data_IF_698726680334
#
_entry.id   IF_698726680334
#
_cell.length_a   1.000
_cell.length_b   1.000
_cell.length_c   1.000
_cell.angle_alpha   90.00
_cell.angle_beta   90.00
_cell.angle_gamma   90.00
#
_symmetry.space_group_name_H-M   'P 1'
#
loop_
_entity.id
_entity.type
_entity.pdbx_description
1 polymer ?
#
# COMPACT_ATOMS: atom_id res chain seq x y z
N UNK A 1 -37.25 4.07 23.49
CA UNK A 1 -38.08 5.24 23.10
C UNK A 1 -37.62 6.09 24.85
N UNK A 2 -36.94 6.59 24.90
CA UNK A 2 -36.86 7.44 26.45
C UNK A 2 -37.60 7.93 26.63
N UNK A 3 -39.09 7.71 27.64
CA UNK A 3 -39.35 8.56 27.99
C UNK A 3 -38.77 9.43 28.96
N UNK A 4 -38.75 10.77 28.72
CA UNK A 4 -38.04 12.19 30.00
C UNK A 4 -39.45 12.27 31.12
N UNK A 5 -38.90 11.43 32.29
CA UNK A 5 -39.42 11.67 33.30
C UNK A 5 -39.23 12.52 33.81
N UNK A 6 -39.54 14.04 33.46
CA UNK A 6 -39.43 15.45 33.68
C UNK A 6 -39.37 14.90 35.27
N UNK A 7 -38.44 15.90 35.99
CA UNK A 7 -38.26 16.01 37.62
C UNK A 7 -39.12 16.41 38.06
N UNK A 8 -39.68 15.94 39.21
CA UNK A 8 -40.80 16.36 39.90
C UNK A 8 -40.83 17.50 40.65
N UNK A 9 -41.75 18.66 40.87
CA UNK A 9 -41.52 19.93 41.32
C UNK A 9 -42.56 19.62 42.26
N UNK A 10 -41.73 20.55 43.46
CA UNK A 10 -43.13 20.95 44.64
C UNK A 10 -44.05 21.08 44.39
N UNK A 11 -45.46 21.20 45.35
CA UNK A 11 -46.58 21.76 45.23
C UNK A 11 -46.83 23.42 45.14
N UNK A 12 -45.58 23.46 46.19
CA UNK A 12 -45.04 24.98 46.64
C UNK A 12 -43.53 25.24 47.08
N UNK A 13 -43.00 26.45 46.78
CA UNK A 13 -41.71 27.35 47.11
C UNK A 13 -41.61 27.47 48.39
N UNK A 14 -41.75 27.12 49.76
CA UNK A 14 -41.90 27.73 50.53
C UNK A 14 -40.67 28.94 50.63
N UNK A 15 -40.66 30.45 51.16
CA UNK A 15 -39.51 30.99 51.03
C UNK A 15 -38.96 31.14 52.92
N UNK A 16 -39.98 30.24 53.73
CA UNK A 16 -39.48 30.32 55.34
C UNK A 16 -40.09 29.06 55.86
N UNK A 17 -39.71 28.75 57.12
CA UNK A 17 -40.18 27.48 57.71
C UNK A 17 -42.00 27.67 58.07
N UNK A 18 -42.21 28.91 58.50
CA UNK A 18 -43.73 29.37 58.65
C UNK A 18 -45.15 29.18 57.50
N UNK A 19 -44.67 29.55 56.36
CA UNK A 19 -44.63 28.95 55.12
C UNK A 19 -45.39 27.61 54.98
N UNK A 20 -44.13 27.20 55.04
CA UNK A 20 -44.38 25.79 54.29
C UNK A 20 -45.21 24.86 55.73
N UNK A 21 -45.27 25.35 56.91
CA UNK A 21 -45.84 24.74 57.82
C UNK A 21 -47.14 25.00 57.76
N UNK A 22 -47.38 26.62 57.48
CA UNK A 22 -48.84 26.83 57.04
C UNK A 22 -49.16 25.86 55.82
N UNK A 23 -48.76 25.81 54.98
CA UNK A 23 -49.46 25.22 53.42
C UNK A 23 -49.35 23.75 53.83
N UNK A 24 -48.75 23.12 54.40
CA UNK A 24 -48.79 21.31 54.70
C UNK A 24 -50.09 20.85 54.96
N UNK A 25 -50.16 22.11 56.21
CA UNK A 25 -51.68 21.32 56.98
C UNK A 25 -52.70 21.49 56.05
N UNK A 26 -52.86 22.30 54.77
CA UNK A 26 -53.41 22.10 54.09
C UNK A 26 -53.90 21.42 52.90
N UNK A 27 -52.57 21.47 52.50
CA UNK A 27 -51.99 20.70 50.88
C UNK A 27 -51.23 19.28 51.42
N UNK A 28 -51.34 18.60 52.62
CA UNK A 28 -50.23 17.40 52.76
C UNK A 28 -50.08 16.23 51.94
N UNK A 29 -51.67 16.05 51.08
CA UNK A 29 -51.74 14.91 50.30
C UNK A 29 -50.43 15.32 48.83
N UNK A 30 -50.87 16.42 48.33
CA UNK A 30 -50.01 17.22 47.51
C UNK A 30 -48.09 16.59 47.84
N UNK A 31 -48.11 17.45 49.02
CA UNK A 31 -46.66 17.17 49.62
C UNK A 31 -46.45 15.82 49.81
N UNK A 32 -46.83 14.36 50.43
CA UNK A 32 -46.95 13.25 49.95
C UNK A 32 -46.34 12.76 48.82
N UNK A 33 -47.44 13.08 47.84
CA UNK A 33 -47.38 12.72 46.32
C UNK A 33 -46.50 13.14 45.67
N UNK A 34 -45.90 14.56 45.93
CA UNK A 34 -44.70 15.08 45.29
C UNK A 34 -43.10 14.19 46.48
N UNK A 35 -43.11 13.72 47.49
CA UNK A 35 -41.79 13.05 47.93
C UNK A 35 -42.28 11.62 47.63
N UNK A 36 -43.20 11.21 47.07
CA UNK A 36 -43.07 9.94 46.88
C UNK A 36 -42.80 9.81 45.00
N UNK A 37 -43.30 10.74 44.37
CA UNK A 37 -42.71 10.82 42.88
C UNK A 37 -41.04 11.48 42.70
N UNK A 38 -41.01 12.22 43.98
CA UNK A 38 -38.96 12.28 44.63
C UNK A 38 -38.48 10.77 44.41
N UNK A 39 -38.77 10.11 45.25
CA UNK A 39 -38.26 8.52 45.65
C UNK A 39 -38.19 7.90 44.34
N UNK A 40 -39.29 7.43 43.47
CA UNK A 40 -39.20 7.27 42.34
C UNK A 40 -38.25 7.32 41.34
N UNK A 41 -38.78 9.06 41.35
CA UNK A 41 -37.39 9.94 40.22
C UNK A 41 -36.24 9.49 40.44
N UNK A 42 -35.83 9.37 41.93
CA UNK A 42 -34.28 8.90 42.43
C UNK A 42 -33.72 7.76 42.04
N UNK A 43 -34.44 6.58 42.50
CA UNK A 43 -34.69 5.12 42.19
C UNK A 43 -34.48 5.45 40.61
N UNK A 44 -35.12 5.51 39.86
CA UNK A 44 -35.24 5.59 38.08
C UNK A 44 -33.93 6.46 37.64
N UNK A 45 -33.13 7.55 38.41
CA UNK A 45 -32.07 8.06 37.55
C UNK A 45 -30.86 7.95 38.16
N UNK A 46 -30.68 7.69 38.96
CA UNK A 46 -29.40 7.12 40.01
C UNK A 46 -28.83 5.80 39.00
N UNK A 47 -29.36 4.78 38.57
CA UNK A 47 -28.63 3.69 37.78
C UNK A 47 -28.56 4.51 36.22
N UNK A 48 -29.02 5.51 35.63
CA UNK A 48 -28.92 6.22 34.64
C UNK A 48 -27.60 6.69 34.75
N UNK A 49 -27.81 7.51 35.84
CA UNK A 49 -26.37 8.74 36.21
C UNK A 49 -24.90 7.67 36.41
N UNK A 50 -25.26 6.44 36.94
CA UNK A 50 -24.06 5.78 37.57
C UNK A 50 -23.75 4.97 35.79
N UNK A 51 -24.40 5.26 35.00
CA UNK A 51 -23.90 4.42 33.56
C UNK A 51 -23.19 5.37 33.00
N UNK A 52 -23.80 6.80 32.65
CA UNK A 52 -23.37 8.05 32.10
C UNK A 52 -22.11 8.41 32.35
N UNK A 53 -21.53 8.03 33.89
CA UNK A 53 -20.86 8.62 34.44
C UNK A 53 -19.57 7.39 34.53
N UNK A 54 -19.94 6.75 34.32
CA UNK A 54 -19.06 4.63 33.84
C UNK A 54 -18.84 5.23 32.26
N UNK A 55 -19.28 5.67 31.42
CA UNK A 55 -19.31 6.04 30.45
C UNK A 55 -18.35 7.05 29.82
N UNK A 56 -19.21 8.23 30.38
CA UNK A 56 -17.89 9.38 30.44
C UNK A 56 -16.41 9.01 30.88
N UNK A 57 -15.99 8.27 31.58
CA UNK A 57 -14.72 7.95 32.49
C UNK A 57 -14.28 7.14 31.46
N UNK A 58 -14.84 6.23 30.48
CA UNK A 58 -14.30 5.36 29.38
C UNK A 58 -13.61 5.80 28.32
N UNK A 59 -14.60 6.58 27.94
CA UNK A 59 -14.57 7.52 26.73
C UNK A 59 -13.16 8.22 26.75
N UNK A 60 -12.77 8.80 27.28
CA UNK A 60 -11.52 9.26 27.51
C UNK A 60 -10.28 8.06 27.25
N UNK A 61 -10.40 7.18 27.79
CA UNK A 61 -9.33 6.03 27.87
C UNK A 61 -9.56 5.16 26.38
N UNK A 62 -10.59 5.15 25.99
CA UNK A 62 -10.62 4.59 24.86
C UNK A 62 -9.77 5.74 23.43
N UNK A 63 -10.08 6.50 23.38
CA UNK A 63 -9.69 7.97 22.29
C UNK A 63 -8.19 8.18 22.63
N UNK A 64 -7.40 7.52 23.93
CA UNK A 64 -6.31 7.65 24.09
C UNK A 64 -5.78 6.38 23.80
N UNK A 65 -6.56 5.46 23.67
CA UNK A 65 -6.17 4.15 22.90
C UNK A 65 -5.68 4.27 21.43
N UNK A 66 -6.81 4.88 21.06
CA UNK A 66 -7.11 4.74 19.31
C UNK A 66 -6.32 5.88 19.24
N UNK A 67 -6.16 6.84 19.49
CA UNK A 67 -4.34 7.91 19.55
C UNK A 67 -3.79 7.55 19.34
N UNK A 68 -2.74 5.95 20.53
CA UNK A 68 -1.89 5.64 20.34
C UNK A 68 -1.65 4.91 19.06
N UNK A 69 -2.70 3.71 18.89
CA UNK A 69 -2.65 3.16 17.70
C UNK A 69 -2.38 4.02 16.50
N UNK A 70 -3.29 4.90 16.40
CA UNK A 70 -2.77 5.84 15.11
C UNK A 70 -1.53 6.70 14.79
N UNK A 71 -0.82 6.94 16.01
CA UNK A 71 0.50 7.31 16.03
C UNK A 71 1.49 6.00 15.74
N UNK A 72 0.79 4.77 16.22
CA UNK A 72 1.94 4.16 16.13
C UNK A 72 2.17 3.07 14.45
N UNK A 73 0.88 3.29 13.74
CA UNK A 73 0.31 2.80 12.25
C UNK A 73 0.93 4.27 11.53
N UNK A 74 1.05 5.51 11.88
CA UNK A 74 2.12 6.33 11.05
C UNK A 74 3.31 6.64 11.64
N UNK A 75 3.76 6.05 12.83
CA UNK A 75 5.18 5.23 12.25
C UNK A 75 5.57 4.51 11.54
N UNK A 76 5.20 3.47 11.97
CA UNK A 76 5.10 2.28 10.78
C UNK A 76 5.08 2.10 9.16
N UNK A 77 3.85 3.53 8.57
CA UNK A 77 3.89 3.60 7.30
C UNK A 77 5.45 4.67 7.30
N UNK A 78 5.33 5.27 7.65
CA UNK A 78 6.79 6.49 7.79
C UNK A 78 8.17 6.05 7.14
N UNK A 79 8.24 4.62 8.19
CA UNK A 79 8.98 3.65 7.89
C UNK A 79 9.28 2.82 7.01
N UNK A 80 8.40 2.35 7.02
CA UNK A 80 7.69 1.90 5.21
C UNK A 80 8.05 2.34 3.91
N UNK A 81 7.42 3.66 4.12
CA UNK A 81 7.96 4.86 3.02
C UNK A 81 9.22 5.19 3.06
N UNK A 82 10.03 5.18 4.05
CA UNK A 82 11.51 5.67 3.67
C UNK A 82 12.10 4.36 3.66
N UNK A 83 12.11 3.05 4.00
CA UNK A 83 12.79 1.79 3.00
C UNK A 83 12.31 1.92 1.86
N UNK A 84 11.31 2.18 1.69
CA UNK A 84 10.90 1.78 -0.14
C UNK A 84 11.46 2.96 -0.97
N UNK A 85 11.77 3.94 -0.07
CA UNK A 85 12.96 5.12 -1.02
C UNK A 85 13.97 5.00 -1.17
N UNK A 86 14.91 4.08 -0.19
CA UNK A 86 15.86 4.11 0.19
C UNK A 86 16.44 2.97 -0.87
N UNK A 87 15.69 1.84 -1.13
CA UNK A 87 15.60 0.41 -2.31
C UNK A 87 15.00 1.37 -3.54
N UNK A 88 14.02 2.19 -3.58
CA UNK A 88 14.30 2.39 -5.15
C UNK A 88 15.38 3.58 -5.61
N UNK A 89 15.73 4.14 -4.65
CA UNK A 89 16.94 4.79 -5.08
C UNK A 89 18.38 4.19 -4.95
N UNK A 90 18.45 3.04 -4.46
CA UNK A 90 19.29 1.81 -4.69
C UNK A 90 19.32 1.15 -6.11
N UNK A 91 18.17 0.92 -6.35
CA UNK A 91 18.11 0.12 -7.92
C UNK A 91 18.46 1.15 -8.97
N UNK A 92 17.68 2.42 -8.48
CA UNK A 92 18.22 3.25 -9.84
C UNK A 92 19.38 3.99 -9.77
N UNK A 93 20.06 3.77 -8.76
CA UNK A 93 21.70 3.85 -8.34
C UNK A 93 22.36 2.85 -9.65
N UNK A 94 21.91 1.16 -9.38
CA UNK A 94 22.44 0.13 -10.22
C UNK A 94 22.43 0.34 -11.44
N UNK A 95 21.13 1.07 -12.15
CA UNK A 95 20.87 0.87 -13.39
C UNK A 95 20.98 2.20 -14.04
N UNK A 96 21.40 2.99 -13.46
CA UNK A 96 22.53 4.15 -13.81
C UNK A 96 24.20 3.70 -13.79
N UNK A 97 24.60 3.22 -13.22
CA UNK A 97 26.27 2.01 -12.91
C UNK A 97 26.01 1.45 -13.73
N UNK A 98 25.03 0.38 -14.43
CA UNK A 98 24.95 -0.86 -15.47
C UNK A 98 24.98 0.18 -17.13
N UNK A 99 23.70 1.13 -16.86
CA UNK A 99 23.96 1.94 -17.90
C UNK A 99 25.42 2.81 -18.62
N UNK A 100 25.95 3.08 -17.58
CA UNK A 100 27.85 3.76 -17.79
C UNK A 100 28.30 2.53 -18.20
N UNK A 101 28.44 1.50 -17.96
CA UNK A 101 29.61 0.21 -18.11
C UNK A 101 29.22 -0.29 -19.92
N UNK A 102 27.76 -0.04 -19.61
CA UNK A 102 27.04 -0.59 -21.07
C UNK A 102 27.83 0.14 -22.25
N UNK A 103 27.62 1.90 -22.06
CA UNK A 103 28.52 2.73 -23.16
C UNK A 103 29.46 2.56 -22.79
N UNK A 104 30.20 2.50 -21.92
CA UNK A 104 32.21 2.04 -22.17
C UNK A 104 32.33 0.90 -22.63
N UNK A 105 31.29 -0.21 -22.81
CA UNK A 105 31.78 -1.24 -23.45
C UNK A 105 31.38 -1.07 -25.05
N UNK A 106 30.57 -0.26 -25.16
CA UNK A 106 30.02 -0.07 -26.66
C UNK A 106 31.07 0.76 -27.47
N UNK A 107 31.68 1.83 -26.80
CA UNK A 107 32.38 2.64 -27.26
C UNK A 107 33.89 1.58 -27.16
N UNK A 108 34.31 1.17 -26.30
CA UNK A 108 35.30 -0.27 -26.73
C UNK A 108 35.15 -1.08 -27.92
N UNK A 109 34.53 -1.40 -27.95
CA UNK A 109 33.80 -2.16 -28.90
C UNK A 109 33.75 -1.30 -30.61
N UNK A 110 33.69 -0.44 -30.63
CA UNK A 110 33.50 0.61 -31.87
C UNK A 110 34.75 0.81 -32.23
N UNK A 111 35.43 1.08 -30.94
CA UNK A 111 37.08 1.50 -31.12
C UNK A 111 38.07 0.54 -31.84
N UNK A 112 38.08 -0.79 -31.12
CA UNK A 112 38.23 -2.20 -31.68
C UNK A 112 38.44 -2.46 -32.56
N UNK A 113 36.88 -2.01 -33.55
CA UNK A 113 36.33 -2.34 -34.62
C UNK A 113 37.29 -1.53 -35.82
N UNK A 114 37.11 -0.45 -35.26
CA UNK A 114 37.71 0.92 -36.33
C UNK A 114 39.45 0.36 -36.60
N UNK A 115 39.77 -0.05 -35.25
CA UNK A 115 41.46 -0.32 -35.47
C UNK A 115 41.36 -1.45 -36.19
N UNK A 116 40.93 -2.56 -35.94
CA UNK A 116 40.98 -3.87 -36.83
C UNK A 116 40.52 -3.36 -38.43
N UNK A 117 39.50 -2.65 -38.81
CA UNK A 117 39.75 -2.20 -40.28
C UNK A 117 40.46 -1.39 -40.74
N UNK A 118 41.12 -0.35 -40.06
CA UNK A 118 42.42 0.20 -40.59
C UNK A 118 43.43 -0.65 -40.51
N UNK A 119 44.17 -1.96 -39.74
CA UNK A 119 45.32 -2.87 -40.00
C UNK A 119 44.68 -3.38 -41.13
N UNK A 120 43.57 -4.22 -41.58
CA UNK A 120 43.36 -4.66 -42.56
C UNK A 120 43.25 -3.75 -43.45
N UNK A 121 43.27 -2.56 -43.83
CA UNK A 121 43.48 -1.91 -45.00
C UNK A 121 45.20 -1.41 -45.09
N UNK A 122 45.85 -1.40 -44.27
CA UNK A 122 47.39 -1.59 -43.75
C UNK A 122 48.08 -2.61 -44.47
N UNK A 123 47.72 -3.82 -44.02
CA UNK A 123 48.04 -4.88 -44.53
C UNK A 123 47.59 -5.32 -46.20
N UNK A 124 46.42 -4.63 -46.70
CA UNK A 124 45.97 -5.29 -48.03
C UNK A 124 47.28 -5.21 -48.73
N UNK A 125 47.83 -5.92 -49.70
CA UNK A 125 49.25 -5.71 -50.54
C UNK A 125 49.02 -4.64 -52.03
N UNK A 126 49.54 -3.31 -51.67
CA UNK A 126 49.44 -2.56 -52.95
C UNK A 126 50.28 -3.43 -53.94
N UNK A 127 49.28 -4.05 -54.63
CA UNK A 127 49.56 -4.43 -56.04
C UNK A 127 49.13 -3.09 -56.97
N UNK A 128 50.15 -3.00 -57.52
CA UNK A 128 50.30 -1.93 -58.73
C UNK A 128 50.22 -2.30 -59.82
N UNK A 129 48.58 -2.80 -60.06
CA UNK A 129 48.15 -3.60 -61.28
C UNK A 129 48.71 -2.61 -62.82
N UNK A 130 49.28 -3.28 -63.60
CA UNK A 130 49.75 -2.35 -64.92
C UNK A 130 48.13 -2.00 -65.48
N UNK A 131 47.65 -1.43 -66.59
CA UNK A 131 46.64 -1.16 -66.56
C UNK A 131 46.51 -2.37 -68.19
N UNK A 132 45.92 -2.86 -68.38
CA UNK A 132 45.31 -3.90 -68.98
C UNK A 132 44.12 -3.55 -69.84
N UNK A 133 44.30 -3.08 -71.05
CA UNK A 133 43.60 -2.33 -71.80
C UNK A 133 42.20 -3.44 -72.10
N UNK A 134 40.81 -3.25 -72.80
CA UNK A 134 39.91 -4.11 -72.71
C UNK A 134 39.75 -4.58 -74.27
N UNK A 135 39.19 -5.55 -73.81
CA UNK A 135 39.36 -6.64 -75.14
C UNK A 135 37.89 -7.30 -75.16
N UNK A 136 37.20 -8.50 -76.19
CA UNK A 136 35.51 -8.17 -75.89
C UNK A 136 34.89 -9.08 -75.93
N UNK A 137 33.95 -9.06 -75.33
CA UNK A 137 32.67 -10.06 -75.68
C UNK A 137 32.89 -11.40 -75.60
N UNK A 138 31.51 -12.37 -75.75
CA UNK A 138 31.09 -13.14 -75.23
C UNK A 138 31.01 -14.26 -74.34
N UNK A 139 29.90 -14.94 -74.22
CA UNK A 139 28.57 -14.99 -74.29
C UNK A 139 27.99 -15.23 -73.21
N UNK A 140 26.35 -16.05 -73.14
CA UNK A 140 25.26 -16.05 -72.32
C UNK A 140 24.83 -17.19 -72.99
N UNK A 141 24.49 -17.88 -72.49
CA UNK A 141 23.06 -19.06 -72.18
C UNK A 141 23.51 -20.04 -70.71
N UNK A 142 22.64 -20.81 -69.95
CA UNK A 142 20.80 -20.20 -70.16
C UNK A 142 20.80 -20.72 -68.67
N UNK A 143 18.95 -21.43 -67.83
CA UNK A 143 18.45 -21.99 -67.87
C UNK A 143 18.55 -22.14 -65.65
N UNK A 144 17.49 -21.66 -65.19
CA UNK A 144 17.02 -22.27 -64.61
C UNK A 144 15.80 -23.28 -65.22
N UNK A 145 14.85 -24.32 -64.04
CA UNK A 145 14.60 -23.94 -63.01
C UNK A 145 14.46 -25.27 -62.20
N UNK A 146 13.58 -25.64 -60.99
CA UNK A 146 12.72 -26.36 -60.35
C UNK A 146 13.16 -27.57 -59.20
N UNK A 147 12.25 -27.05 -57.77
CA UNK A 147 11.70 -27.79 -57.09
C UNK A 147 12.14 -28.12 -56.27
N UNK A 148 12.34 -27.53 -54.71
CA UNK A 148 12.03 -28.42 -53.72
C UNK A 148 12.32 -30.37 -53.32
N UNK A 149 12.23 -31.14 -51.95
CA UNK A 149 12.26 -30.20 -51.03
C UNK A 149 12.98 -30.86 -49.93
N UNK A 150 13.20 -30.54 -48.46
CA UNK A 150 11.97 -30.82 -47.69
C UNK A 150 12.68 -29.82 -46.13
N UNK A 151 11.44 -29.74 -45.25
CA UNK A 151 11.93 -29.29 -44.16
C UNK A 151 12.07 -30.25 -43.10
N UNK A 152 13.34 -30.24 -41.53
CA UNK A 152 13.46 -31.36 -41.17
C UNK A 152 12.72 -31.51 -39.29
N UNK A 153 11.80 -32.18 -39.29
CA UNK A 153 11.10 -31.89 -37.72
C UNK A 153 11.75 -31.93 -36.54
N UNK A 154 11.61 -30.94 -36.26
CA UNK A 154 11.83 -31.00 -35.12
C UNK A 154 11.09 -31.71 -33.86
N UNK A 155 12.27 -32.73 -32.89
CA UNK A 155 11.25 -33.47 -32.18
C UNK A 155 10.82 -32.84 -30.79
N UNK A 156 9.73 -33.04 -29.87
CA UNK A 156 9.55 -32.18 -28.74
C UNK A 156 10.57 -32.65 -27.81
N UNK A 157 10.92 -31.71 -27.01
CA UNK A 157 11.84 -31.38 -25.98
C UNK A 157 10.40 -31.11 -24.96
N UNK A 158 9.72 -32.16 -24.35
CA UNK A 158 9.34 -32.27 -22.47
C UNK A 158 10.23 -31.84 -21.21
N UNK A 159 10.20 -30.21 -21.37
CA UNK A 159 11.09 -29.63 -19.80
C UNK A 159 10.51 -29.09 -19.03
N UNK A 160 9.52 -29.78 -18.06
CA UNK A 160 9.41 -29.18 -17.09
C UNK A 160 10.16 -28.37 -16.09
N UNK A 161 9.07 -27.09 -16.06
CA UNK A 161 10.11 -26.34 -15.23
C UNK A 161 9.23 -25.69 -14.71
N UNK A 162 9.49 -26.94 -12.73
CA UNK A 162 8.93 -26.13 -11.49
C UNK A 162 8.31 -25.21 -11.10
N UNK A 163 7.27 -25.40 -10.54
CA UNK A 163 6.30 -23.73 -9.98
C UNK A 163 6.73 -23.99 -8.73
N UNK A 164 8.04 -23.28 -8.59
CA UNK A 164 8.20 -22.76 -6.85
C UNK A 164 7.20 -22.08 -6.28
N UNK A 165 6.31 -22.84 -5.09
CA UNK A 165 5.33 -22.23 -4.78
C UNK A 165 5.53 -22.55 -3.03
N UNK A 166 6.04 -21.18 -3.17
CA UNK A 166 6.19 -20.80 -1.02
C UNK A 166 5.31 -21.44 -0.41
N UNK A 167 5.68 -21.62 0.74
CA UNK A 167 4.85 -22.28 1.61
C UNK A 167 3.70 -21.09 2.17
N UNK A 168 2.75 -21.87 2.20
CA UNK A 168 1.54 -21.12 2.98
C UNK A 168 1.90 -20.50 4.97
N UNK A 169 1.61 -19.40 5.02
CA UNK A 169 2.25 -18.86 6.16
C UNK A 169 1.45 -19.57 7.28
N UNK A 170 0.03 -19.76 7.11
CA UNK A 170 -0.83 -20.53 8.35
C UNK A 170 -0.49 -21.77 8.70
N UNK A 171 0.45 -22.47 8.25
CA UNK A 171 1.20 -23.63 9.01
C UNK A 171 2.15 -23.83 10.05
N UNK A 172 2.63 -22.51 10.89
CA UNK A 172 3.27 -22.55 11.99
C UNK A 172 2.51 -22.10 13.25
N UNK A 173 2.31 -23.37 13.48
CA UNK A 173 1.73 -24.01 14.76
C UNK A 173 2.91 -24.55 15.58
N UNK A 174 3.39 -23.88 16.56
CA UNK A 174 4.50 -24.02 17.10
C UNK A 174 4.36 -24.06 18.88
N UNK A 175 4.68 -25.33 19.09
CA UNK A 175 4.90 -25.66 20.44
C UNK A 175 5.96 -24.85 21.14
#
# INVERSE_FOLDING_TARGET
>A
MSTTQSTPRPPFLPTDPEEFTSHVITHGAEWFDYCRRVDEYVVNTEPILAESQQQARQLPLQNQALQREIDHLHQQLTAEESAHQQTRAALQAIIEYQKGQLKEKEQDYINALAEKNQAVQLAAPTVNTPARTPESAAEVPAVAPVVAPASIDSPSATSAQLSERLPDPDKFEGD
#
